data_IF_345833155562
#
_entry.id   IF_345833155562
#
_cell.length_a   1.000
_cell.length_b   1.000
_cell.length_c   1.000
_cell.angle_alpha   90.00
_cell.angle_beta   90.00
_cell.angle_gamma   90.00
#
_symmetry.space_group_name_H-M   'P 1'
#
loop_
_entity.id
_entity.type
_entity.pdbx_description
1 polymer ?
#
# COMPACT_ATOMS: atom_id res chain seq x y z
N UNK A 1 5.87 19.78 18.07
CA UNK A 1 6.39 18.37 17.89
C UNK A 1 5.84 17.27 18.52
N UNK A 2 4.92 17.67 19.61
CA UNK A 2 4.47 16.44 20.26
C UNK A 2 3.04 16.00 19.88
N UNK A 3 2.20 16.56 18.37
CA UNK A 3 1.43 16.36 18.09
C UNK A 3 0.81 15.16 17.19
N UNK A 4 2.20 15.23 16.48
CA UNK A 4 2.29 14.20 15.56
C UNK A 4 2.48 12.36 15.97
N UNK A 5 3.62 12.66 17.53
CA UNK A 5 3.33 11.41 18.23
C UNK A 5 2.54 10.70 19.42
N UNK A 6 1.56 11.90 19.97
CA UNK A 6 0.16 11.65 20.28
C UNK A 6 -0.64 10.60 19.06
N UNK A 7 -0.71 11.21 18.15
CA UNK A 7 -2.03 10.53 17.22
C UNK A 7 -1.73 9.20 16.72
N UNK A 8 -0.04 8.88 16.61
CA UNK A 8 1.06 7.65 16.42
C UNK A 8 0.01 6.46 17.14
N UNK A 9 0.49 6.89 18.66
CA UNK A 9 -0.18 6.14 19.71
C UNK A 9 -1.32 5.65 19.84
N UNK A 10 -2.16 6.93 19.51
CA UNK A 10 -3.87 6.67 19.09
C UNK A 10 -4.20 5.77 18.30
N UNK A 11 -3.80 5.79 16.94
CA UNK A 11 -3.96 4.81 16.04
C UNK A 11 -3.04 3.64 16.18
N UNK A 12 -2.75 3.56 16.74
CA UNK A 12 -2.28 1.96 17.18
C UNK A 12 -2.70 1.50 18.40
N UNK A 13 -3.51 2.12 18.86
CA UNK A 13 -4.27 1.73 20.56
C UNK A 13 -5.49 1.23 20.04
N UNK A 14 -6.39 1.76 18.77
CA UNK A 14 -7.36 1.12 18.63
C UNK A 14 -7.39 0.20 17.15
N UNK A 15 -6.27 0.06 16.40
CA UNK A 15 -6.19 -0.65 15.84
C UNK A 15 -5.79 -2.15 15.94
N UNK A 16 -6.29 -2.74 15.52
CA UNK A 16 -6.23 -4.77 15.92
C UNK A 16 -4.48 -4.69 15.08
N UNK A 17 -4.56 -6.08 15.22
CA UNK A 17 -3.35 -6.81 14.39
C UNK A 17 -3.53 -7.15 12.86
N UNK A 18 -2.49 -6.37 12.04
CA UNK A 18 -3.00 -7.06 10.43
C UNK A 18 -2.93 -8.62 10.57
N UNK A 19 -3.93 -8.53 10.10
CA UNK A 19 -3.98 -10.88 9.57
C UNK A 19 -4.94 -10.28 8.06
N UNK A 20 -3.93 -10.92 7.08
CA UNK A 20 -2.61 -11.45 6.85
C UNK A 20 -1.57 -10.50 7.53
N UNK A 21 -0.47 -10.53 7.50
CA UNK A 21 0.72 -9.71 7.88
C UNK A 21 1.75 -9.39 6.55
N UNK A 22 1.82 -8.40 5.94
CA UNK A 22 2.77 -8.47 4.76
C UNK A 22 4.18 -7.69 4.85
N UNK A 23 4.32 -7.31 6.42
CA UNK A 23 5.91 -7.27 6.60
C UNK A 23 6.08 -8.78 6.86
N UNK A 24 5.50 -9.85 7.41
CA UNK A 24 6.37 -11.22 7.16
C UNK A 24 5.65 -12.30 6.78
N UNK A 25 4.89 -12.08 5.62
CA UNK A 25 3.79 -13.50 5.34
C UNK A 25 4.35 -12.79 3.70
N UNK A 26 4.87 -13.79 2.62
CA UNK A 26 4.70 -13.74 1.52
C UNK A 26 3.36 -13.45 0.98
N UNK A 27 3.13 -13.19 -0.41
CA UNK A 27 1.89 -13.13 -1.01
C UNK A 27 0.65 -12.61 -0.50
N UNK A 28 0.95 -12.22 0.50
CA UNK A 28 0.02 -11.34 1.64
C UNK A 28 -0.67 -9.93 0.94
N UNK A 29 0.17 -9.22 0.23
CA UNK A 29 -0.93 -8.70 -0.73
C UNK A 29 -1.01 -8.93 -2.35
N UNK A 30 -0.76 -10.58 -2.61
CA UNK A 30 -2.07 -10.98 -3.73
C UNK A 30 -3.18 -10.21 -4.30
N UNK A 31 -3.37 -9.72 -5.13
CA UNK A 31 -4.63 -9.33 -5.90
C UNK A 31 -4.73 -7.85 -5.49
N UNK A 32 -4.25 -7.52 -4.03
CA UNK A 32 -3.86 -6.29 -4.08
C UNK A 32 -3.62 -4.91 -5.08
N UNK A 33 -3.91 -3.86 -5.39
CA UNK A 33 -3.81 -3.19 -6.75
C UNK A 33 -2.89 -2.29 -6.20
N UNK A 34 -1.52 -1.49 -6.45
CA UNK A 34 -0.51 -0.67 -6.40
C UNK A 34 -1.54 0.47 -7.10
N UNK A 35 -2.15 1.88 -6.47
CA UNK A 35 -2.52 2.67 -7.26
C UNK A 35 -1.43 4.30 -7.06
N UNK A 36 -0.56 4.25 -6.10
CA UNK A 36 0.59 5.25 -5.77
C UNK A 36 1.54 4.91 -5.28
N UNK A 37 2.74 5.63 -5.27
CA UNK A 37 3.99 5.74 -4.60
C UNK A 37 4.16 6.63 -4.50
N UNK A 38 4.66 7.97 -3.13
CA UNK A 38 5.08 8.94 -2.81
C UNK A 38 6.49 8.40 -2.02
N UNK A 39 7.93 9.20 -2.50
CA UNK A 39 8.67 9.23 -1.89
C UNK A 39 9.61 10.37 -2.01
N UNK A 40 9.40 10.57 0.08
CA UNK A 40 10.29 11.96 0.34
C UNK A 40 11.90 12.00 0.82
N UNK A 41 12.24 12.49 -0.05
CA UNK A 41 13.93 12.48 0.13
C UNK A 41 14.34 13.20 1.44
N UNK A 42 13.58 14.16 2.24
CA UNK A 42 13.69 15.08 3.17
C UNK A 42 13.79 14.37 4.46
N UNK A 43 12.91 13.46 3.97
CA UNK A 43 12.15 12.27 5.68
C UNK A 43 12.67 10.85 5.41
N UNK A 44 13.95 10.59 4.38
CA UNK A 44 14.06 9.76 4.10
C UNK A 44 12.62 8.25 3.85
N UNK A 45 12.05 8.39 3.35
CA UNK A 45 10.34 7.75 3.45
C UNK A 45 10.16 7.38 2.25
N UNK A 46 9.58 5.91 1.88
CA UNK A 46 8.74 5.68 0.81
C UNK A 46 7.53 5.84 1.35
N UNK A 47 6.10 5.68 0.73
CA UNK A 47 4.90 5.64 1.22
C UNK A 47 3.81 5.20 -0.01
N UNK A 48 2.86 3.36 0.03
CA UNK A 48 3.07 2.50 -1.17
C UNK A 48 1.38 2.62 -0.81
N UNK A 49 0.56 3.47 -1.96
CA UNK A 49 -0.81 3.06 -1.12
C UNK A 49 -1.22 1.74 -2.83
N UNK A 50 -2.42 1.15 -1.52
CA UNK A 50 -3.31 -0.23 -2.33
C UNK A 50 -4.70 0.11 -1.94
N UNK A 51 -4.99 -0.18 -3.12
CA UNK A 51 -6.88 -0.94 -3.45
C UNK A 51 -6.62 -2.31 -3.04
N UNK A 52 -7.71 -2.22 -1.93
CA UNK A 52 -8.10 -3.45 -1.47
C UNK A 52 -9.23 -4.47 -1.71
N UNK A 53 -10.10 -4.01 -2.34
CA UNK A 53 -11.50 -4.60 -2.63
C UNK A 53 -11.25 -5.65 -3.63
N UNK A 54 -10.13 -5.73 -4.01
CA UNK A 54 -9.94 -6.79 -5.23
C UNK A 54 -8.84 -8.13 -4.41
N UNK A 55 -8.65 -7.79 -3.43
CA UNK A 55 -7.47 -8.19 -2.73
C UNK A 55 -8.83 -9.83 -2.05
N UNK A 56 -8.47 -11.13 -1.96
CA UNK A 56 -9.10 -12.11 -1.62
C UNK A 56 -8.71 -12.16 0.24
N UNK A 57 -7.29 -12.05 0.59
CA UNK A 57 -6.56 -12.52 1.73
C UNK A 57 -7.01 -11.26 2.58
N UNK A 58 -7.60 -10.28 2.64
CA UNK A 58 -7.61 -9.24 3.46
C UNK A 58 -9.85 -9.20 3.60
N UNK A 59 -10.16 -9.74 4.63
CA UNK A 59 -11.57 -9.41 5.39
C UNK A 59 -12.22 -8.06 5.51
N UNK A 60 -10.88 -7.20 5.83
CA UNK A 60 -11.47 -5.62 6.21
C UNK A 60 -10.94 -5.22 5.13
N UNK A 61 -11.50 -3.69 5.47
CA UNK A 61 -11.11 -2.27 5.09
C UNK A 61 -10.74 -2.49 3.33
N UNK A 62 -11.00 -1.60 2.46
CA UNK A 62 -10.69 -0.97 1.30
C UNK A 62 -9.38 -0.49 0.51
N UNK A 63 -8.53 -0.47 1.79
CA UNK A 63 -7.21 0.98 1.02
C UNK A 63 -6.47 -0.13 2.26
N UNK A 64 -4.78 -0.11 1.66
CA UNK A 64 -3.86 0.18 2.60
C UNK A 64 -2.74 0.63 2.36
N UNK A 65 -1.96 1.16 3.43
CA UNK A 65 -0.34 1.92 3.22
C UNK A 65 0.52 1.05 3.64
N UNK A 66 1.39 1.13 3.01
CA UNK A 66 3.08 0.37 2.90
C UNK A 66 3.76 1.50 3.47
N UNK A 67 4.37 2.24 5.01
CA UNK A 67 5.23 3.33 5.17
C UNK A 67 6.64 2.64 5.09
N UNK A 68 7.57 2.77 4.44
CA UNK A 68 8.76 2.49 4.62
C UNK A 68 10.19 3.81 5.03
N UNK A 69 10.60 3.67 6.16
CA UNK A 69 11.01 4.95 6.39
C UNK A 69 12.61 4.61 6.76
N UNK A 70 13.78 5.80 6.97
CA UNK A 70 14.82 5.18 6.44
C UNK A 70 15.16 4.86 5.06
N UNK A 71 14.47 5.38 4.34
CA UNK A 71 14.53 4.70 3.34
C UNK A 71 16.32 4.65 2.68
N UNK A 72 16.40 3.52 2.29
CA UNK A 72 17.77 3.40 1.24
C UNK A 72 17.77 3.03 0.12
N UNK A 73 16.73 1.94 -0.81
CA UNK A 73 16.81 2.43 -2.13
C UNK A 73 14.87 2.16 -1.97
N UNK A 74 14.72 3.01 -3.33
CA UNK A 74 13.33 2.50 -3.96
C UNK A 74 13.54 2.33 -5.86
N UNK A 75 12.95 1.18 -6.04
CA UNK A 75 13.20 0.57 -7.30
C UNK A 75 11.95 0.47 -8.18
N UNK A 76 11.46 1.16 -9.08
CA UNK A 76 10.46 0.47 -10.34
C UNK A 76 10.89 0.04 -11.32
N UNK A 77 10.85 -0.91 -11.70
CA UNK A 77 10.98 -1.22 -13.75
C UNK A 77 9.99 -1.96 -13.81
N UNK A 78 9.06 -1.11 -15.41
CA UNK A 78 8.01 -1.59 -16.13
C UNK A 78 8.65 -2.12 -17.41
N UNK A 79 7.62 -2.70 -17.96
CA UNK A 79 8.17 -2.46 -19.76
C UNK A 79 7.91 -0.99 -20.16
N UNK A 80 8.61 -0.82 -21.60
CA UNK A 80 8.74 0.77 -22.03
C UNK A 80 7.41 0.33 -22.60
N UNK A 81 6.60 -0.35 -23.15
CA UNK A 81 5.51 0.13 -23.87
C UNK A 81 4.48 0.58 -23.48
N UNK A 82 3.96 1.31 -23.85
CA UNK A 82 2.34 2.03 -23.33
C UNK A 82 1.50 1.24 -23.19
N UNK A 83 1.31 0.78 -21.97
CA UNK A 83 0.31 0.31 -21.84
C UNK A 83 -1.05 0.99 -21.58
N UNK A 84 -2.39 0.94 -21.60
CA UNK A 84 -3.74 1.41 -21.47
C UNK A 84 -3.81 1.41 -20.18
N UNK A 85 -4.52 2.34 -19.65
CA UNK A 85 -5.20 2.22 -18.12
C UNK A 85 -5.57 1.19 -17.37
N UNK A 86 -4.14 0.38 -16.64
CA UNK A 86 -4.70 -0.96 -16.15
C UNK A 86 -4.84 -0.79 -14.68
N UNK A 87 -5.40 -1.82 -13.94
CA UNK A 87 -5.32 -1.92 -12.58
C UNK A 87 -3.74 -2.52 -12.50
N UNK A 88 -3.00 -1.79 -11.66
CA UNK A 88 -1.54 -2.30 -11.01
C UNK A 88 -2.00 -3.75 -10.15
N UNK A 89 -2.08 -4.69 -10.60
CA UNK A 89 -2.62 -5.89 -9.43
C UNK A 89 -0.85 -6.95 -8.73
N UNK A 90 -0.69 -6.53 -7.85
CA UNK A 90 -0.02 -7.59 -7.25
C UNK A 90 -0.13 -8.99 -7.23
N UNK A 91 0.83 -9.83 -7.95
CA UNK A 91 1.03 -11.19 -8.32
C UNK A 91 1.99 -12.15 -7.51
N UNK A 92 2.51 -11.11 -6.89
CA UNK A 92 3.69 -11.62 -5.89
C UNK A 92 4.43 -10.79 -5.21
N UNK A 93 4.60 -10.67 -3.78
CA UNK A 93 5.44 -9.91 -2.81
C UNK A 93 5.98 -10.70 -1.79
N UNK A 94 7.12 -9.94 -1.39
CA UNK A 94 8.06 -11.27 -0.99
C UNK A 94 8.74 -10.17 0.18
N UNK A 95 8.43 -10.05 1.63
CA UNK A 95 9.12 -9.52 2.38
C UNK A 95 10.46 -9.92 2.90
N UNK A 96 11.26 -9.22 3.19
CA UNK A 96 12.83 -9.79 4.24
C UNK A 96 13.29 -8.77 5.28
N UNK A 97 13.45 -9.12 6.15
CA UNK A 97 13.39 -8.83 7.13
C UNK A 97 14.35 -9.12 8.35
N UNK A 98 15.07 -8.05 8.53
CA UNK A 98 16.44 -8.45 9.70
C UNK A 98 16.40 -7.45 11.01
N UNK A 99 17.12 -7.47 11.45
CA UNK A 99 17.31 -6.29 12.84
C UNK A 99 17.57 -5.04 12.25
N UNK A 100 17.22 -4.17 12.51
CA UNK A 100 17.35 -2.87 11.85
C UNK A 100 16.86 -2.64 10.13
N UNK A 101 16.16 -3.51 9.51
CA UNK A 101 15.88 -3.83 8.10
C UNK A 101 15.00 -4.29 7.94
N UNK A 102 14.01 -3.47 6.73
CA UNK A 102 12.89 -4.05 6.05
C UNK A 102 13.25 -3.86 4.46
N UNK A 103 13.33 -4.50 3.77
CA UNK A 103 12.59 -4.89 2.38
C UNK A 103 11.58 -5.80 1.89
N UNK A 104 11.20 -5.13 0.82
CA UNK A 104 10.17 -6.17 0.14
C UNK A 104 10.01 -5.61 -1.31
N UNK A 105 10.08 -7.16 -2.31
CA UNK A 105 9.78 -6.86 -3.58
C UNK A 105 8.17 -7.20 -4.03
N UNK A 106 7.99 -6.24 -4.61
CA UNK A 106 6.73 -6.99 -5.29
C UNK A 106 6.65 -7.35 -6.88
N UNK A 107 6.15 -8.07 -7.35
CA UNK A 107 5.71 -8.62 -8.57
C UNK A 107 4.40 -7.90 -8.97
N UNK A 108 3.98 -7.41 -10.31
CA UNK A 108 2.25 -6.69 -11.00
C UNK A 108 2.34 -7.37 -11.93
N UNK A 109 1.04 -7.37 -12.43
CA UNK A 109 0.34 -7.75 -13.67
C UNK A 109 -0.23 -6.28 -13.89
N UNK A 110 -0.35 -5.58 -15.35
CA UNK A 110 1.01 -5.85 -15.96
C UNK A 110 2.08 -6.40 -15.94
N UNK A 111 3.17 -6.61 -16.36
CA UNK A 111 4.42 -6.60 -16.24
C UNK A 111 5.30 -5.84 -15.66
N UNK A 112 5.58 -5.47 -14.09
CA UNK A 112 6.55 -4.57 -13.40
C UNK A 112 6.99 -4.71 -12.31
N UNK A 113 7.82 -4.23 -12.01
CA UNK A 113 8.52 -5.13 -10.55
C UNK A 113 9.27 -3.46 -9.48
N UNK A 114 8.74 -3.84 -8.45
CA UNK A 114 8.97 -2.66 -7.19
C UNK A 114 9.62 -3.20 -6.10
N UNK A 115 10.85 -2.67 -6.01
CA UNK A 115 11.76 -2.92 -4.86
C UNK A 115 11.84 -1.94 -3.68
N UNK A 116 11.77 -2.08 -2.88
CA UNK A 116 11.82 -1.04 -1.39
C UNK A 116 12.45 -1.54 -0.38
N UNK A 117 13.76 -0.94 0.05
CA UNK A 117 14.20 -0.85 1.39
C UNK A 117 14.76 -0.04 2.07
N UNK A 118 14.12 -0.05 3.50
CA UNK A 118 14.39 1.15 4.78
C UNK A 118 14.56 0.45 5.65
N UNK A 119 15.25 1.44 7.22
CA UNK A 119 15.19 0.37 8.63
C UNK A 119 13.99 0.41 9.24
N UNK A 120 13.18 0.79 8.93
CA UNK A 120 11.41 0.33 9.57
C UNK A 120 10.40 0.11 8.11
N UNK A 121 9.66 -0.47 8.56
CA UNK A 121 8.48 -0.52 7.96
C UNK A 121 7.28 -0.96 8.72
N UNK A 122 5.85 -0.17 8.32
CA UNK A 122 4.75 -0.19 8.88
C UNK A 122 3.82 -0.46 7.78
N UNK A 123 2.62 -1.01 8.15
CA UNK A 123 1.64 -1.59 7.48
C UNK A 123 0.34 -1.21 8.13
N UNK A 124 -0.71 -0.47 7.05
CA UNK A 124 -2.11 -0.04 7.95
C UNK A 124 -2.76 -0.69 7.31
N UNK A 125 -3.75 -1.39 7.32
CA UNK A 125 -5.35 -1.52 6.25
C UNK A 125 -6.29 -0.47 7.23
N UNK A 126 -6.89 -0.25 5.93
CA UNK A 126 -7.77 1.53 6.01
C UNK A 126 -9.22 0.79 5.62
N UNK A 127 -10.10 1.29 6.40
CA UNK A 127 -11.28 1.96 5.81
C UNK A 127 -11.69 3.04 5.02
N UNK A 128 -11.29 3.57 3.64
CA UNK A 128 -11.48 4.72 2.98
C UNK A 128 -13.33 4.93 3.35
N UNK A 129 -13.63 6.33 3.66
CA UNK A 129 -14.85 6.54 3.36
C UNK A 129 -15.22 7.06 2.09
N UNK A 130 -16.55 7.43 1.44
CA UNK A 130 -16.65 7.87 0.21
C UNK A 130 -16.66 7.18 -1.08
N UNK A 131 -16.38 5.60 -1.09
CA UNK A 131 -16.23 5.29 -2.17
C UNK A 131 -16.63 3.73 -2.21
N UNK A 132 -17.22 3.37 -3.15
CA UNK A 132 -18.11 2.38 -3.49
C UNK A 132 -17.68 0.87 -3.21
N UNK A 133 -18.20 0.08 -2.37
CA UNK A 133 -17.98 -1.16 -2.56
C UNK A 133 -17.66 -2.51 -3.53
N UNK A 134 -17.92 -1.70 -4.54
CA UNK A 134 -17.34 -2.70 -6.34
C UNK A 134 -16.00 -1.58 -6.64
N UNK A 135 -15.37 -1.97 -6.95
CA UNK A 135 -14.13 -1.61 -7.83
C UNK A 135 -14.35 -0.96 -9.14
N UNK A 136 -13.54 0.39 -9.53
CA UNK A 136 -14.01 0.46 -10.75
C UNK A 136 -13.44 -0.15 -11.92
N UNK A 137 -14.87 -0.05 -12.93
CA UNK A 137 -14.22 -1.26 -14.08
C UNK A 137 -13.39 0.25 -15.22
N UNK A 138 -12.35 -0.14 -15.11
CA UNK A 138 -10.88 0.50 -15.82
C UNK A 138 -11.44 0.51 -17.39
N UNK A 139 -12.21 -0.83 -18.06
CA UNK A 139 -12.33 -0.75 -19.46
C UNK A 139 -13.52 0.29 -19.73
N UNK A 140 -14.20 0.77 -19.14
CA UNK A 140 -15.95 1.17 -19.02
C UNK A 140 -15.85 2.64 -19.24
N UNK A 141 -14.45 3.10 -18.30
CA UNK A 141 -14.24 4.50 -17.17
C UNK A 141 -13.58 5.64 -17.78
N UNK A 142 -14.14 6.93 -17.67
CA UNK A 142 -13.16 7.74 -17.66
C UNK A 142 -11.72 7.97 -16.36
N UNK A 143 -11.12 8.35 -17.03
CA UNK A 143 -10.17 8.43 -15.67
C UNK A 143 -10.19 9.37 -14.76
N UNK A 144 -11.38 10.05 -15.12
CA UNK A 144 -12.26 11.16 -13.61
C UNK A 144 -12.61 10.58 -12.91
N UNK A 145 -13.57 9.87 -13.65
CA UNK A 145 -14.30 8.65 -12.92
C UNK A 145 -13.74 7.82 -12.34
N UNK A 146 -13.31 6.75 -12.58
CA UNK A 146 -11.96 5.82 -11.98
C UNK A 146 -11.36 6.75 -10.80
N UNK A 147 -10.68 8.05 -11.02
CA UNK A 147 -9.74 8.57 -9.93
C UNK A 147 -10.94 9.00 -8.70
N UNK A 148 -12.26 9.43 -8.74
CA UNK A 148 -13.31 9.45 -7.27
C UNK A 148 -13.83 8.20 -6.85
N UNK A 149 -13.39 6.99 -7.45
CA UNK A 149 -14.22 5.57 -7.37
C UNK A 149 -12.59 5.01 -6.34
N UNK A 150 -11.20 5.50 -6.24
CA UNK A 150 -10.25 4.95 -5.56
C UNK A 150 -9.86 5.23 -4.34
N UNK A 151 -9.25 4.83 -3.65
CA UNK A 151 -8.64 5.59 -2.56
C UNK A 151 -7.39 6.52 -3.22
N UNK A 152 -7.36 7.85 -2.35
CA UNK A 152 -6.48 8.71 -2.55
C UNK A 152 -5.21 8.94 -1.63
N UNK A 153 -4.45 9.89 -1.67
CA UNK A 153 -3.82 10.32 -0.44
C UNK A 153 -4.71 11.54 0.21
N UNK A 154 -5.54 12.27 0.12
CA UNK A 154 -6.54 13.01 0.61
C UNK A 154 -7.98 12.32 1.18
N UNK A 155 -7.62 11.32 0.80
CA UNK A 155 -9.48 10.61 1.45
C UNK A 155 -8.99 10.30 2.64
N UNK A 156 -10.72 10.85 3.65
CA UNK A 156 -10.68 10.33 4.41
C UNK A 156 -10.50 8.65 5.26
N UNK A 157 -10.04 8.60 6.08
CA UNK A 157 -9.92 6.98 6.30
C UNK A 157 -10.05 6.75 8.06
N UNK A 158 -10.35 5.66 8.51
CA UNK A 158 -9.76 4.58 9.68
C UNK A 158 -9.06 3.67 9.42
N UNK A 159 -8.00 3.61 10.19
CA UNK A 159 -6.87 2.69 10.58
C UNK A 159 -7.83 1.34 11.28
N UNK A 160 -8.03 0.62 10.65
CA UNK A 160 -8.36 -0.98 11.12
C UNK A 160 -7.61 -2.23 11.44
N UNK A 161 -6.53 -2.10 11.12
CA UNK A 161 -5.52 -2.69 11.37
C UNK A 161 -3.73 -2.23 11.42
N UNK A 162 -3.59 -2.56 11.95
CA UNK A 162 -1.68 -2.03 11.54
C UNK A 162 -0.39 -3.07 12.13
N UNK A 163 0.56 -3.17 11.58
CA UNK A 163 1.84 -4.26 11.65
C UNK A 163 3.05 -3.06 11.76
N UNK A 164 3.79 -2.91 12.49
CA UNK A 164 5.52 -2.64 12.39
C UNK A 164 6.51 -3.75 12.01
N UNK A 165 7.59 -3.56 11.94
CA UNK A 165 8.81 -4.09 12.03
C UNK A 165 9.92 -4.06 12.92
#
# INVERSE_FOLDING_TARGET
MNSLVASRREISALAEAADPDPLREADALQEAQLLDSRVCQLTSTAALLFELRTSLQFDVGNAALLVVRGLRSFGWKSSAAPVPLAAMTVVSDLPDRAPGSFRARFGFFPDAQLDVAGAQAEFYVLEVDGISDVPPDYSAMSQEHIAQELPEWSSMCNPLQVSST
#
